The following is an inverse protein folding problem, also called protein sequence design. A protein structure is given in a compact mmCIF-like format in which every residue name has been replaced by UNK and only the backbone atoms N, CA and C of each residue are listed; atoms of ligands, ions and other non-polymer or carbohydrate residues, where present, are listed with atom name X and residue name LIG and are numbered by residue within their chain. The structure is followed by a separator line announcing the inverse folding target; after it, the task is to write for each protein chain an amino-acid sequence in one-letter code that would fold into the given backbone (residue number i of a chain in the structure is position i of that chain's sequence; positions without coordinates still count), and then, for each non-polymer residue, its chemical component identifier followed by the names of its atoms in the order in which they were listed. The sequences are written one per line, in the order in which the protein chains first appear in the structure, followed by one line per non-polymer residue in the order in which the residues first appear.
data_IF_471135925294
#
_entry.id   IF_471135925294
#
_cell.length_a   1.000
_cell.length_b   1.000
_cell.length_c   1.000
_cell.angle_alpha   90.00
_cell.angle_beta   90.00
_cell.angle_gamma   90.00
#
_symmetry.space_group_name_H-M   'P 1'
#
loop_
_entity.id
_entity.type
_entity.pdbx_description
1 polymer ?
#
# COMPACT_ATOMS: atom_id res chain seq x y z
N UNK A 1 -10.08 -22.22 -15.77
CA UNK A 1 -8.22 -21.79 -15.13
C UNK A 1 -7.22 -22.84 -15.80
N UNK A 2 -6.47 -22.26 -16.20
CA UNK A 2 -4.97 -22.14 -17.03
C UNK A 2 -4.51 -22.66 -15.80
N UNK A 3 -4.24 -24.16 -16.09
CA UNK A 3 -2.95 -24.74 -15.03
C UNK A 3 -2.07 -23.82 -14.58
N UNK A 4 -1.65 -23.34 -13.38
CA UNK A 4 -0.68 -22.79 -12.67
C UNK A 4 0.52 -22.38 -13.58
N UNK A 5 0.66 -21.01 -13.76
CA UNK A 5 2.35 -21.65 -14.64
C UNK A 5 3.42 -20.99 -13.52
N UNK A 6 4.45 -21.47 -13.15
CA UNK A 6 5.71 -21.07 -12.35
C UNK A 6 6.03 -20.37 -12.70
N UNK A 7 6.81 -19.06 -11.57
CA UNK A 7 7.20 -17.84 -12.67
C UNK A 7 8.90 -18.41 -13.01
N UNK A 8 9.40 -17.94 -13.79
CA UNK A 8 10.87 -18.12 -14.05
C UNK A 8 11.11 -16.84 -12.57
N UNK A 9 12.12 -18.19 -11.91
CA UNK A 9 13.35 -17.80 -11.06
C UNK A 9 14.39 -16.77 -11.10
N UNK A 10 15.05 -16.15 -10.32
CA UNK A 10 16.00 -15.49 -10.89
C UNK A 10 17.18 -15.22 -9.49
N UNK A 11 18.13 -15.31 -9.65
CA UNK A 11 19.23 -15.22 -8.11
C UNK A 11 19.92 -13.76 -8.28
N UNK A 12 19.88 -13.46 -9.54
CA UNK A 12 21.02 -12.35 -9.95
C UNK A 12 19.98 -11.17 -10.56
N UNK A 13 19.94 -10.02 -10.21
CA UNK A 13 18.86 -9.09 -11.09
C UNK A 13 18.59 -8.78 -12.66
N UNK A 14 20.53 -8.68 -12.95
CA UNK A 14 20.50 -8.75 -14.45
C UNK A 14 19.86 -9.63 -15.43
N UNK A 15 20.35 -11.28 -14.76
CA UNK A 15 19.15 -12.07 -15.87
C UNK A 15 18.10 -12.01 -15.65
N UNK A 16 17.34 -11.67 -14.55
CA UNK A 16 15.70 -11.25 -14.43
C UNK A 16 15.37 -10.17 -15.43
N UNK A 17 16.27 -9.31 -15.47
CA UNK A 17 16.10 -7.84 -16.83
C UNK A 17 16.58 -8.15 -17.91
N UNK A 18 17.20 -9.45 -18.32
CA UNK A 18 17.89 -10.01 -20.04
C UNK A 18 16.01 -10.86 -20.03
N UNK A 19 15.60 -11.38 -19.21
CA UNK A 19 14.49 -12.46 -19.14
C UNK A 19 13.11 -10.99 -19.67
N UNK A 20 13.40 -10.45 -18.74
CA UNK A 20 11.89 -9.47 -19.27
C UNK A 20 12.09 -9.31 -20.20
N UNK A 21 13.50 -7.94 -20.75
CA UNK A 21 13.25 -7.80 -22.18
C UNK A 21 13.25 -8.76 -23.11
N UNK A 22 13.63 -9.95 -23.05
CA UNK A 22 13.22 -11.03 -24.03
C UNK A 22 12.04 -11.05 -24.32
N UNK A 23 11.20 -10.59 -23.40
CA UNK A 23 9.21 -11.63 -23.39
C UNK A 23 8.63 -10.14 -23.45
N UNK A 24 8.94 -8.98 -23.11
CA UNK A 24 7.73 -7.68 -23.20
C UNK A 24 8.81 -6.73 -24.58
N UNK A 25 9.63 -7.05 -25.04
CA UNK A 25 10.61 -6.24 -25.78
C UNK A 25 11.01 -5.41 -25.39
N UNK A 26 11.66 -3.91 -26.08
CA UNK A 26 12.44 -3.05 -25.76
C UNK A 26 11.82 -2.02 -25.65
N UNK A 27 10.12 -1.98 -25.87
CA UNK A 27 9.28 -0.65 -25.31
C UNK A 27 8.52 -0.92 -23.95
N UNK A 28 9.29 -0.56 -22.34
CA UNK A 28 8.87 -0.49 -21.50
C UNK A 28 8.40 0.53 -20.62
N UNK A 29 7.00 0.65 -20.67
CA UNK A 29 6.16 0.81 -19.41
C UNK A 29 5.63 0.28 -18.19
N UNK A 30 6.60 0.36 -17.04
CA UNK A 30 6.99 -0.19 -15.58
C UNK A 30 5.57 0.86 -14.95
N UNK A 31 4.75 0.22 -14.39
CA UNK A 31 4.04 0.51 -13.37
C UNK A 31 5.30 -0.22 -12.36
N UNK A 32 5.18 1.08 -10.97
CA UNK A 32 6.11 0.58 -9.93
C UNK A 32 4.99 1.04 -8.25
N UNK A 33 5.16 0.55 -7.30
CA UNK A 33 4.37 0.80 -6.48
C UNK A 33 4.98 2.57 -5.49
N UNK A 34 4.36 2.94 -4.92
CA UNK A 34 4.89 4.24 -4.06
C UNK A 34 6.01 3.64 -3.11
N UNK A 35 6.94 4.20 -2.32
CA UNK A 35 7.13 3.77 -0.86
C UNK A 35 7.87 2.36 -1.24
N UNK A 36 7.43 1.51 -0.26
CA UNK A 36 8.36 0.32 0.67
C UNK A 36 8.03 -1.01 -0.80
N UNK A 37 7.12 -0.68 -1.40
CA UNK A 37 6.23 -2.20 -2.22
C UNK A 37 6.94 -1.23 -3.51
N UNK A 38 8.49 -0.74 -3.73
CA UNK A 38 9.29 -0.70 -5.10
C UNK A 38 10.76 -1.50 -4.65
N UNK A 39 10.31 -2.32 -5.58
CA UNK A 39 11.57 -2.93 -5.86
C UNK A 39 12.68 -2.73 -6.13
N UNK A 40 13.71 -2.00 -5.32
CA UNK A 40 14.57 -0.85 -5.74
C UNK A 40 15.68 -1.65 -6.70
N UNK A 41 16.12 -2.58 -6.22
CA UNK A 41 17.38 -3.60 -7.09
C UNK A 41 16.57 -3.89 -8.41
N UNK A 42 15.79 -4.19 -8.81
CA UNK A 42 15.10 -4.44 -10.39
C UNK A 42 15.05 -3.00 -10.86
N UNK A 43 14.66 -2.21 -10.29
CA UNK A 43 14.35 -0.98 -11.05
C UNK A 43 15.69 -0.22 -11.28
N UNK A 44 16.89 -0.72 -10.26
CA UNK A 44 18.14 -0.23 -10.72
C UNK A 44 18.67 -0.82 -11.54
N UNK A 45 19.18 -1.94 -11.75
CA UNK A 45 19.08 -3.09 -12.64
C UNK A 45 18.58 -2.16 -13.99
N UNK A 46 17.57 -2.08 -14.19
CA UNK A 46 16.45 -1.88 -15.40
C UNK A 46 16.67 -0.72 -15.90
N UNK A 47 17.04 0.21 -15.12
CA UNK A 47 16.93 2.12 -15.30
C UNK A 47 18.71 2.00 -15.55
N UNK A 48 19.64 1.01 -15.56
CA UNK A 48 21.38 0.90 -15.72
C UNK A 48 21.24 0.62 -16.93
N UNK A 49 20.26 -0.87 -17.50
CA UNK A 49 20.36 -1.31 -18.54
C UNK A 49 19.92 -0.42 -19.64
N UNK A 50 18.76 -0.13 -19.62
CA UNK A 50 18.47 1.61 -20.25
C UNK A 50 19.37 2.80 -20.21
N UNK A 51 20.02 2.94 -19.47
CA UNK A 51 20.90 3.95 -19.84
C UNK A 51 22.37 3.37 -20.21
N UNK A 52 22.85 2.31 -20.57
CA UNK A 52 23.90 2.00 -21.57
C UNK A 52 23.12 1.26 -22.83
N UNK A 53 22.05 1.11 -22.67
CA UNK A 53 21.41 0.53 -24.28
C UNK A 53 20.40 1.39 -24.44
N UNK A 54 20.91 2.58 -25.72
CA UNK A 54 19.08 3.66 -25.99
C UNK A 54 18.46 2.87 -26.89
N UNK A 55 18.53 1.56 -27.49
CA UNK A 55 17.48 1.48 -28.08
C UNK A 55 16.55 0.55 -27.30
N UNK A 56 16.40 1.15 -25.81
CA UNK A 56 15.94 0.55 -25.06
C UNK A 56 14.92 1.74 -24.46
N UNK A 57 13.83 1.94 -24.84
CA UNK A 57 12.88 3.33 -24.75
C UNK A 57 11.76 2.25 -23.31
N UNK A 58 12.28 3.30 -21.85
CA UNK A 58 12.01 3.18 -20.75
C UNK A 58 11.11 4.09 -20.37
N UNK A 59 9.82 3.75 -19.88
CA UNK A 59 9.13 4.66 -18.84
C UNK A 59 8.93 4.01 -17.77
N UNK A 60 9.08 5.18 -16.45
CA UNK A 60 8.60 4.50 -14.83
C UNK A 60 7.55 5.52 -14.27
N UNK A 61 6.50 4.40 -14.24
CA UNK A 61 5.85 5.51 -13.61
C UNK A 61 5.48 4.84 -12.71
N UNK A 62 5.76 5.82 -11.33
CA UNK A 62 5.67 5.63 -9.82
C UNK A 62 4.84 6.89 -8.54
N UNK A 63 5.50 6.64 -7.59
CA UNK A 63 5.15 7.83 -7.05
C UNK A 63 6.26 7.98 -5.76
N UNK A 64 6.24 9.13 -5.06
CA UNK A 64 7.13 8.76 -3.86
C UNK A 64 8.53 8.51 -3.73
N UNK A 65 9.29 8.65 -4.46
CA UNK A 65 10.89 8.09 -4.88
C UNK A 65 11.36 8.66 -3.51
N UNK A 66 11.59 8.00 -2.44
CA UNK A 66 12.43 8.32 -1.25
C UNK A 66 14.03 8.12 -1.31
N UNK A 67 15.02 8.88 -1.18
CA UNK A 67 16.63 9.10 -1.07
C UNK A 67 16.95 8.79 0.06
N UNK A 68 18.10 8.03 0.81
CA UNK A 68 18.94 8.83 1.73
C UNK A 68 19.42 9.81 1.63
N UNK A 69 19.02 10.30 2.88
CA UNK A 69 19.55 11.86 2.85
C UNK A 69 21.25 11.76 2.95
N UNK A 70 21.55 12.55 2.37
CA UNK A 70 23.24 12.98 2.31
C UNK A 70 23.39 14.46 3.14
N UNK A 71 24.53 14.19 4.30
CA UNK A 71 25.02 15.37 4.39
C UNK A 71 26.29 16.53 3.77
N UNK A 72 25.90 17.94 3.94
CA UNK A 72 26.04 18.72 2.57
C UNK A 72 27.54 18.95 3.86
N UNK A 73 28.10 18.74 4.65
CA UNK A 73 29.36 19.09 5.69
C UNK A 73 29.62 17.94 6.13
N UNK A 74 30.80 18.16 6.77
CA UNK A 74 31.36 17.16 8.10
C UNK A 74 30.52 17.24 9.15
N UNK A 75 30.75 18.64 9.74
CA UNK A 75 29.96 19.05 10.75
C UNK A 75 28.29 18.35 10.50
N UNK A 76 27.73 18.47 10.17
CA UNK A 76 26.40 17.94 9.54
C UNK A 76 26.26 16.03 9.31
N UNK A 77 27.20 15.60 8.86
CA UNK A 77 27.53 14.27 8.89
C UNK A 77 27.75 13.42 9.63
N UNK A 78 28.00 14.50 10.90
CA UNK A 78 28.01 13.60 12.81
C UNK A 78 26.74 13.45 13.36
N UNK A 79 26.32 14.30 12.89
CA UNK A 79 24.69 14.24 13.37
C UNK A 79 23.94 12.89 12.07
N UNK A 80 24.05 13.36 10.85
CA UNK A 80 23.03 12.47 10.28
C UNK A 80 23.62 11.05 9.63
N UNK A 81 24.51 10.69 9.42
CA UNK A 81 25.53 9.67 9.56
C UNK A 81 24.82 8.40 10.40
N UNK A 82 24.68 8.42 11.64
CA UNK A 82 24.09 7.66 12.47
C UNK A 82 22.69 7.19 12.39
N UNK A 83 22.08 8.61 11.89
CA UNK A 83 20.70 8.28 11.73
C UNK A 83 20.08 7.37 10.60
N UNK A 84 21.05 7.85 9.44
CA UNK A 84 20.74 7.03 8.12
C UNK A 84 21.46 5.76 8.49
N UNK A 85 22.35 5.56 8.60
CA UNK A 85 22.87 3.73 8.96
C UNK A 85 21.53 3.37 10.01
N UNK A 86 20.80 3.63 10.74
CA UNK A 86 20.08 2.93 11.55
C UNK A 86 18.68 3.34 10.76
N UNK A 87 18.16 4.05 9.93
CA UNK A 87 16.75 4.20 9.43
C UNK A 87 16.96 3.85 8.25
N UNK A 88 18.17 3.86 7.23
CA UNK A 88 18.32 3.20 5.85
C UNK A 88 19.00 2.04 5.38
N UNK A 89 20.02 1.79 6.42
CA UNK A 89 21.01 0.67 6.80
C UNK A 89 21.27 0.55 5.50
N UNK A 90 21.13 -0.91 4.87
CA UNK A 90 21.09 -1.23 3.42
C UNK A 90 20.22 -1.06 2.51
N UNK A 91 19.61 -0.19 2.47
CA UNK A 91 18.57 0.26 1.31
C UNK A 91 19.38 1.17 0.30
N UNK A 92 19.11 0.01 -0.97
CA UNK A 92 19.70 0.43 -2.10
C UNK A 92 19.79 1.66 -2.77
N UNK A 93 19.08 2.73 -2.60
CA UNK A 93 18.08 3.67 -2.88
C UNK A 93 17.96 3.10 -4.09
N UNK A 94 17.43 4.87 -4.76
CA UNK A 94 16.87 4.89 -6.07
C UNK A 94 17.68 5.29 -7.32
N UNK A 95 18.79 4.23 -8.08
CA UNK A 95 19.94 5.12 -9.11
C UNK A 95 18.84 6.44 -10.30
N UNK A 96 17.75 6.51 -10.73
CA UNK A 96 17.36 7.47 -11.52
C UNK A 96 17.13 8.43 -10.71
N UNK A 97 16.83 8.67 -9.14
CA UNK A 97 17.01 10.03 -8.49
C UNK A 97 17.76 11.01 -8.70
N UNK A 98 19.17 10.80 -8.82
CA UNK A 98 20.01 11.40 -9.30
C UNK A 98 20.22 11.77 -10.41
N UNK A 99 19.80 11.40 -11.47
CA UNK A 99 19.93 11.93 -12.49
C UNK A 99 18.41 12.99 -13.08
N UNK A 100 17.29 12.25 -12.33
CA UNK A 100 16.08 13.24 -11.86
C UNK A 100 16.27 14.83 -11.42
N UNK A 101 17.02 14.68 -10.21
CA UNK A 101 17.96 16.25 -9.07
C UNK A 101 18.50 16.52 -10.24
N UNK A 102 19.48 16.13 -11.12
CA UNK A 102 20.39 16.99 -12.20
C UNK A 102 20.06 17.00 -13.40
N UNK A 103 18.73 17.12 -13.54
CA UNK A 103 17.80 16.78 -14.63
C UNK A 103 19.22 16.25 -16.30
N UNK A 104 19.39 14.90 -15.55
CA UNK A 104 20.33 14.86 -16.82
C UNK A 104 20.01 13.40 -17.17
N UNK A 105 18.53 13.33 -16.90
CA UNK A 105 17.71 11.73 -17.86
C UNK A 105 18.02 11.17 -19.10
N UNK A 106 18.29 10.22 -19.50
CA UNK A 106 18.73 9.82 -20.44
C UNK A 106 17.28 10.24 -21.82
N UNK A 107 17.90 10.53 -22.61
CA UNK A 107 16.50 11.00 -23.81
C UNK A 107 15.58 9.43 -23.94
N UNK A 108 16.27 8.19 -24.14
CA UNK A 108 15.71 7.30 -24.46
C UNK A 108 14.74 6.41 -22.74
N UNK A 109 14.43 7.54 -21.49
CA UNK A 109 13.87 6.77 -20.22
C UNK A 109 13.06 8.31 -20.00
N UNK A 110 11.97 7.63 -19.33
CA UNK A 110 11.07 8.72 -18.90
C UNK A 110 11.04 8.19 -17.51
N UNK A 111 10.99 9.19 -16.57
CA UNK A 111 10.78 9.05 -15.08
C UNK A 111 9.57 9.70 -15.29
N UNK A 112 8.24 9.56 -14.49
CA UNK A 112 7.18 10.26 -14.45
C UNK A 112 6.45 9.80 -13.03
N UNK A 113 6.33 10.79 -12.04
CA UNK A 113 5.93 10.84 -10.71
C UNK A 113 4.47 11.43 -10.67
N UNK A 114 3.28 10.68 -9.45
CA UNK A 114 1.75 11.30 -9.36
C UNK A 114 2.31 11.80 -7.93
N UNK A 115 3.09 11.64 -7.34
CA UNK A 115 3.04 12.22 -5.97
C UNK A 115 5.05 12.26 -5.24
N UNK A 116 5.38 13.27 -5.22
CA UNK A 116 7.10 14.03 -4.67
C UNK A 116 6.80 14.32 -3.40
N UNK A 117 7.64 13.63 -2.65
CA UNK A 117 7.83 14.23 -0.80
C UNK A 117 7.41 15.80 -1.27
N UNK A 118 6.93 16.51 -0.15
CA UNK A 118 6.89 17.91 -0.50
C UNK A 118 7.91 18.81 -0.32
N UNK A 119 8.18 19.50 -1.28
CA UNK A 119 9.36 20.55 -1.26
C UNK A 119 10.76 19.80 -1.59
N UNK A 120 10.92 18.84 -2.18
CA UNK A 120 12.39 17.42 -2.42
C UNK A 120 12.74 17.72 -3.84
N UNK A 121 11.90 18.34 -4.68
CA UNK A 121 12.09 18.26 -6.08
C UNK A 121 11.72 19.47 -6.43
N UNK A 122 11.85 20.56 -6.32
CA UNK A 122 11.49 22.31 -6.25
C UNK A 122 12.09 22.90 -7.18
N UNK A 123 13.42 22.39 -7.31
CA UNK A 123 14.49 22.86 -7.78
C UNK A 123 14.60 21.75 -9.11
N UNK A 124 14.11 20.69 -9.42
CA UNK A 124 14.29 19.78 -10.38
C UNK A 124 13.14 20.32 -11.49
N UNK A 125 13.79 20.81 -12.65
CA UNK A 125 13.08 20.91 -14.45
C UNK A 125 12.43 19.65 -14.51
N UNK A 126 13.36 18.99 -14.27
CA UNK A 126 12.96 17.63 -14.70
C UNK A 126 11.63 16.69 -14.26
N UNK A 127 11.25 16.99 -12.64
CA UNK A 127 10.65 16.55 -11.93
C UNK A 127 8.93 17.28 -12.50
N UNK A 128 9.35 18.69 -12.59
CA UNK A 128 8.28 19.54 -12.96
C UNK A 128 7.53 18.92 -13.97
N UNK A 129 8.28 18.66 -15.27
CA UNK A 129 7.42 18.34 -16.15
C UNK A 129 6.64 17.15 -16.88
N UNK A 130 7.83 16.35 -15.76
CA UNK A 130 7.12 14.53 -15.72
C UNK A 130 6.20 14.46 -14.60
N UNK A 131 5.71 15.57 -14.06
CA UNK A 131 4.91 15.05 -12.56
C UNK A 131 3.23 14.91 -13.68
N UNK A 132 2.70 13.55 -12.90
CA UNK A 132 1.57 13.02 -13.33
C UNK A 132 0.52 13.64 -11.96
N UNK A 133 -0.43 14.78 -12.51
CA UNK A 133 -1.42 15.13 -11.65
C UNK A 133 -2.78 14.04 -11.93
N UNK A 134 -2.32 13.20 -10.76
CA UNK A 134 -3.63 12.12 -10.59
C UNK A 134 -3.72 11.83 -9.02
N UNK A 135 -5.28 11.82 -9.13
CA UNK A 135 -5.38 10.99 -8.03
C UNK A 135 -5.42 9.79 -7.36
N UNK A 136 -4.89 9.53 -6.21
CA UNK A 136 -4.30 8.18 -5.96
C UNK A 136 -5.64 7.23 -6.19
N UNK A 137 -7.19 7.20 -6.04
CA UNK A 137 -8.08 6.40 -6.31
C UNK A 137 -7.95 6.28 -7.51
N UNK A 138 -7.31 6.62 -8.52
CA UNK A 138 -7.38 6.29 -10.42
C UNK A 138 -6.27 5.96 -10.76
N UNK A 139 -5.04 5.78 -9.97
CA UNK A 139 -3.95 5.61 -10.43
C UNK A 139 -3.86 4.57 -11.05
N UNK A 140 -4.27 3.53 -10.48
CA UNK A 140 -4.36 1.79 -11.24
C UNK A 140 -5.14 2.13 -13.04
N UNK A 141 -6.01 2.83 -13.13
CA UNK A 141 -6.95 3.52 -14.46
C UNK A 141 -5.62 4.12 -15.03
N UNK A 142 -4.97 4.87 -14.54
CA UNK A 142 -4.23 6.34 -15.50
C UNK A 142 -3.10 5.29 -15.87
N UNK A 143 -2.56 4.34 -15.00
CA UNK A 143 -1.63 3.24 -15.59
C UNK A 143 -1.56 2.98 -16.45
N UNK A 144 -3.07 1.76 -16.60
CA UNK A 144 -3.51 1.76 -17.06
C UNK A 144 -3.75 2.48 -19.15
N UNK A 145 -4.30 2.95 -18.86
CA UNK A 145 -4.57 4.09 -19.76
C UNK A 145 -2.96 4.58 -20.63
N UNK A 146 -1.65 5.04 -20.05
CA UNK A 146 -0.60 5.06 -19.89
C UNK A 146 0.55 4.11 -20.77
N UNK A 147 -0.44 2.68 -20.76
CA UNK A 147 -0.03 1.41 -21.74
C UNK A 147 0.97 0.72 -20.68
N UNK A 148 0.87 1.05 -19.31
CA UNK A 148 1.59 0.00 -18.48
C UNK A 148 1.81 -1.70 -19.12
N UNK A 149 2.55 -2.22 -19.23
CA UNK A 149 3.26 -3.09 -20.18
C UNK A 149 4.10 -4.21 -18.84
N UNK A 150 4.44 -3.14 -17.71
CA UNK A 150 5.14 -4.52 -16.91
C UNK A 150 4.72 -3.80 -15.38
N UNK A 151 4.43 -4.92 -14.42
CA UNK A 151 3.95 -4.41 -13.61
C UNK A 151 5.21 -4.88 -12.20
N UNK A 152 6.05 -4.15 -11.56
CA UNK A 152 6.91 -4.57 -10.39
C UNK A 152 6.67 -4.06 -9.15
N UNK A 153 6.88 -5.34 -8.49
CA UNK A 153 6.32 -5.27 -6.99
C UNK A 153 7.11 -5.69 -6.00
N UNK A 154 7.80 -5.44 -5.00
CA UNK A 154 8.18 -6.08 -4.15
C UNK A 154 7.50 -6.97 -3.16
N UNK A 155 7.82 -8.43 -2.46
CA UNK A 155 7.19 -9.16 -2.10
C UNK A 155 8.10 -10.15 -1.12
N UNK A 156 6.69 -10.24 -0.19
CA UNK A 156 7.44 -10.68 0.80
C UNK A 156 7.16 -12.72 0.25
N UNK A 157 7.73 -13.43 1.28
CA UNK A 157 7.33 -14.90 1.41
C UNK A 157 5.87 -14.83 2.11
N UNK A 158 5.29 -15.55 1.44
CA UNK A 158 3.82 -16.06 1.53
C UNK A 158 3.52 -17.31 2.86
N UNK A 159 2.51 -17.59 3.16
CA UNK A 159 2.10 -18.37 4.54
C UNK A 159 2.27 -19.80 3.79
N UNK A 160 2.68 -19.78 2.28
CA UNK A 160 2.78 -21.52 2.03
C UNK A 160 3.91 -21.25 0.57
N UNK A 161 4.63 -22.03 -0.01
CA UNK A 161 5.52 -22.19 -1.33
C UNK A 161 4.42 -21.69 -2.51
N UNK A 162 3.19 -21.59 -2.40
CA UNK A 162 2.51 -21.49 -3.37
C UNK A 162 2.07 -19.55 -3.31
N UNK A 163 2.18 -19.33 -2.60
CA UNK A 163 2.06 -18.01 -2.50
C UNK A 163 3.40 -16.88 -1.90
N UNK A 164 2.94 -15.55 -2.44
CA UNK A 164 3.98 -14.53 -1.86
C UNK A 164 3.40 -13.62 -1.06
N UNK A 165 3.48 -12.58 -0.43
CA UNK A 165 2.49 -11.59 0.39
C UNK A 165 3.26 -10.44 -0.05
N UNK A 166 1.85 -9.28 -1.02
CA UNK A 166 2.35 -7.80 -1.13
C UNK A 166 2.54 -7.10 -0.05
N UNK A 167 2.88 -7.43 1.34
CA UNK A 167 3.27 -7.13 2.69
C UNK A 167 2.39 -5.85 3.01
N UNK A 168 3.21 -4.66 3.65
CA UNK A 168 2.61 -3.71 4.05
C UNK A 168 1.78 -2.52 3.10
N UNK A 169 2.65 -2.39 1.85
CA UNK A 169 2.74 -1.55 0.70
C UNK A 169 1.92 -2.75 -0.18
N UNK A 170 0.80 -2.85 -0.50
CA UNK A 170 -0.09 -3.65 -2.09
C UNK A 170 0.00 -2.59 -2.93
N UNK A 171 -0.05 -1.24 -2.57
CA UNK A 171 -0.30 -0.09 -3.22
C UNK A 171 -1.17 -0.35 -4.20
N UNK A 172 -1.40 0.03 -5.81
CA UNK A 172 -2.37 -0.05 -6.78
C UNK A 172 -2.17 -1.25 -7.42
N UNK A 173 -1.49 -2.29 -6.95
CA UNK A 173 -0.78 -3.56 -7.45
C UNK A 173 -2.50 -4.20 -7.54
N UNK A 174 -2.93 -4.62 -6.40
CA UNK A 174 -4.69 -5.40 -6.59
C UNK A 174 -5.53 -4.73 -7.91
N UNK A 175 -5.30 -3.63 -7.68
CA UNK A 175 -6.58 -2.73 -8.51
C UNK A 175 -6.04 -3.00 -10.02
N UNK A 176 -4.57 -3.27 -10.27
CA UNK A 176 -4.07 -3.13 -11.57
C UNK A 176 -4.31 -4.86 -12.28
N UNK A 177 -4.41 -5.52 -11.03
CA UNK A 177 -4.19 -7.27 -11.74
C UNK A 177 -5.37 -7.35 -12.76
N UNK A 178 -7.01 -6.76 -12.50
CA UNK A 178 -7.73 -7.16 -13.29
C UNK A 178 -7.41 -6.31 -14.48
N UNK A 179 -6.64 -5.57 -14.58
CA UNK A 179 -6.30 -4.64 -16.33
C UNK A 179 -5.44 -5.70 -16.84
N UNK A 180 -4.30 -5.82 -15.88
CA UNK A 180 -3.74 -6.86 -16.46
C UNK A 180 -3.95 -8.05 -17.49
N UNK A 181 -4.96 -8.53 -16.55
CA UNK A 181 -5.80 -10.04 -16.71
C UNK A 181 -6.59 -9.94 -18.32
N UNK A 182 -7.38 -8.76 -18.35
CA UNK A 182 -7.91 -8.41 -19.28
C UNK A 182 -6.99 -7.73 -20.34
N UNK A 183 -5.44 -7.01 -20.29
CA UNK A 183 -4.81 -6.73 -21.35
C UNK A 183 -4.47 -8.42 -22.08
N UNK A 184 -4.29 -9.63 -21.07
CA UNK A 184 -3.92 -10.79 -21.39
C UNK A 184 -5.02 -11.15 -22.24
N UNK A 185 -6.10 -11.20 -22.12
CA UNK A 185 -7.05 -12.15 -22.28
C UNK A 185 -7.56 -11.20 -24.27
N UNK A 186 -6.81 -10.28 -24.17
CA UNK A 186 -7.14 -9.76 -25.47
C UNK A 186 -5.67 -9.61 -26.24
N UNK A 187 -4.74 -10.64 -26.18
CA UNK A 187 -4.15 -11.05 -26.58
C UNK A 187 -2.47 -10.29 -26.74
N UNK A 188 -2.43 -9.01 -25.46
CA UNK A 188 -1.49 -8.65 -25.08
C UNK A 188 -0.37 -9.87 -24.09
N UNK A 189 0.64 -8.89 -23.54
CA UNK A 189 1.82 -9.81 -22.93
C UNK A 189 2.22 -8.95 -21.98
N UNK A 190 1.77 -8.43 -20.90
CA UNK A 190 1.82 -7.89 -19.84
C UNK A 190 2.40 -8.51 -18.94
N UNK A 191 3.47 -8.18 -18.27
CA UNK A 191 4.37 -9.19 -16.94
C UNK A 191 4.05 -8.36 -15.98
N UNK A 192 4.10 -9.29 -14.96
CA UNK A 192 4.12 -9.16 -13.28
C UNK A 192 5.45 -9.75 -12.80
N UNK A 193 6.05 -9.18 -12.39
CA UNK A 193 8.12 -9.37 -11.52
C UNK A 193 7.47 -9.05 -10.14
N UNK A 194 7.99 -10.08 -9.62
CA UNK A 194 8.35 -9.44 -8.19
C UNK A 194 9.80 -9.82 -7.91
N UNK A 195 10.59 -9.06 -6.56
CA UNK A 195 11.27 -8.85 -6.08
C UNK A 195 11.10 -9.32 -4.51
N UNK A 196 11.52 -10.36 -4.40
CA UNK A 196 11.57 -11.09 -2.89
C UNK A 196 12.30 -10.19 -1.93
N UNK A 197 11.83 -10.08 -0.81
CA UNK A 197 12.78 -9.93 0.38
C UNK A 197 11.89 -10.32 1.15
N UNK A 198 12.87 -10.73 2.08
CA UNK A 198 12.35 -11.70 3.45
C UNK A 198 12.52 -11.10 4.71
N UNK A 199 13.17 -9.53 4.57
CA UNK A 199 12.95 -8.80 5.49
C UNK A 199 11.71 -7.65 5.56
N UNK A 200 10.66 -8.13 4.52
CA UNK A 200 8.91 -7.82 4.92
C UNK A 200 8.95 -8.42 5.67
N UNK A 201 7.64 -7.97 6.52
CA UNK A 201 6.55 -8.38 6.97
C UNK A 201 5.62 -9.53 6.18
N UNK A 202 5.00 -10.63 6.49
CA UNK A 202 4.33 -11.40 5.89
C UNK A 202 2.77 -11.31 6.27
N UNK A 203 1.70 -10.27 5.26
CA UNK A 203 0.72 -10.05 5.81
C UNK A 203 -0.23 -11.03 5.27
N UNK A 204 -1.54 -11.34 5.60
CA UNK A 204 -2.31 -12.23 4.91
C UNK A 204 -3.50 -12.22 4.62
N UNK A 205 -4.58 -12.72 3.91
CA UNK A 205 -5.64 -12.23 3.28
C UNK A 205 -5.41 -11.59 2.07
N UNK A 206 -6.15 -10.42 1.24
CA UNK A 206 -5.82 -10.27 0.42
C UNK A 206 -4.52 -9.69 0.06
N UNK A 207 -3.48 -9.26 0.74
CA UNK A 207 -2.21 -9.06 0.74
C UNK A 207 -1.13 -10.69 0.09
N UNK A 208 -2.12 -11.75 0.44
CA UNK A 208 -1.48 -13.39 -0.52
C UNK A 208 -2.04 -12.85 -1.79
N UNK A 209 -0.98 -13.79 -2.62
CA UNK A 209 -1.00 -13.46 -4.21
C UNK A 209 -0.44 -15.32 -4.74
N UNK A 210 -1.38 -16.08 -5.41
CA UNK A 210 -0.51 -16.86 -6.09
C UNK A 210 0.84 -16.65 -6.81
N UNK A 211 1.85 -17.38 -6.50
CA UNK A 211 2.89 -17.23 -7.30
C UNK A 211 2.35 -17.08 -8.85
N UNK A 212 1.57 -18.51 -9.13
CA UNK A 212 1.43 -18.61 -10.47
C UNK A 212 1.01 -17.19 -10.92
N UNK A 213 0.46 -15.95 -10.35
CA UNK A 213 0.14 -14.72 -10.93
C UNK A 213 1.36 -13.83 -10.97
N UNK A 214 2.55 -14.11 -11.00
CA UNK A 214 4.00 -13.46 -11.35
C UNK A 214 4.73 -14.44 -11.98
N UNK A 215 5.14 -13.29 -13.40
CA UNK A 215 5.91 -13.89 -14.41
C UNK A 215 7.20 -14.48 -14.76
N UNK A 216 7.50 -13.41 -13.39
CA UNK A 216 9.09 -13.54 -13.47
C UNK A 216 9.30 -12.83 -11.54
N UNK A 217 10.39 -13.63 -10.94
CA UNK A 217 10.59 -13.66 -9.42
C UNK A 217 12.04 -13.70 -9.00
N UNK A 218 12.83 -12.17 -8.67
CA UNK A 218 13.78 -12.20 -8.34
C UNK A 218 13.83 -12.69 -6.63
N UNK A 219 14.67 -13.77 -6.77
CA UNK A 219 14.73 -14.38 -5.28
C UNK A 219 16.09 -14.41 -5.01
N UNK A 220 16.72 -13.33 -4.25
CA UNK A 220 18.20 -13.26 -3.84
C UNK A 220 18.34 -13.05 -2.79
N UNK A 221 18.43 -13.91 -1.63
CA UNK A 221 18.61 -13.57 -0.09
C UNK A 221 20.04 -12.44 0.15
N UNK A 222 20.63 -12.31 -0.79
CA UNK A 222 21.75 -11.61 -0.47
C UNK A 222 21.51 -10.01 -0.77
N UNK A 223 20.79 -10.40 -1.41
CA UNK A 223 20.05 -8.43 -2.19
C UNK A 223 19.16 -8.05 -1.36
N UNK A 224 18.38 -9.10 -0.01
CA UNK A 224 17.53 -8.51 1.24
C UNK A 224 18.23 -7.38 1.54
N UNK A 225 17.21 -6.30 1.73
CA UNK A 225 17.30 -5.23 2.61
C UNK A 225 16.28 -4.88 3.11
N UNK A 226 17.24 -3.81 4.48
CA UNK A 226 15.91 -3.58 5.57
C UNK A 226 14.78 -2.85 4.81
N UNK A 227 13.57 -2.61 5.01
CA UNK A 227 12.68 -1.47 4.25
C UNK A 227 12.64 -0.84 5.89
N UNK A 228 13.40 0.80 5.14
CA UNK A 228 13.06 1.62 6.31
C UNK A 228 11.69 2.25 6.78
N UNK A 229 11.36 2.48 8.07
CA UNK A 229 10.46 3.12 8.49
C UNK A 229 9.63 4.55 8.22
N UNK A 230 8.32 4.73 8.26
CA UNK A 230 8.26 5.92 8.24
C UNK A 230 8.49 7.01 8.73
N UNK A 231 8.83 8.59 8.47
CA UNK A 231 9.42 9.23 9.24
C UNK A 231 8.52 10.12 10.16
N UNK A 232 8.78 9.41 11.38
CA UNK A 232 8.39 9.94 12.67
C UNK A 232 8.60 11.90 13.03
N UNK A 233 7.81 12.39 13.50
CA UNK A 233 8.14 13.94 13.50
C UNK A 233 7.59 14.01 15.36
N UNK A 234 7.51 14.48 16.35
CA UNK A 234 7.11 14.69 17.46
C UNK A 234 5.63 15.44 17.18
N UNK A 235 4.61 14.60 18.31
CA UNK A 235 3.35 15.20 17.78
C UNK A 235 3.40 16.60 18.55
N UNK A 236 2.92 17.97 18.52
CA UNK A 236 2.61 18.79 18.48
C UNK A 236 1.50 19.22 19.17
N UNK A 237 1.10 19.93 20.21
CA UNK A 237 0.21 20.55 20.77
C UNK A 237 -1.12 20.38 20.40
N UNK A 238 -0.83 21.30 19.29
CA UNK A 238 -2.07 21.50 18.12
C UNK A 238 -2.44 20.46 17.84
N UNK A 239 -1.55 19.30 17.35
CA UNK A 239 -1.98 18.29 16.56
C UNK A 239 -2.77 17.16 17.85
N UNK A 240 -2.60 17.66 18.80
CA UNK A 240 -3.72 16.38 19.73
C UNK A 240 -4.93 17.15 20.02
N UNK A 241 -5.11 18.59 19.92
CA UNK A 241 -5.97 19.61 20.14
C UNK A 241 -7.38 19.35 18.82
N UNK A 242 -6.07 18.96 17.58
CA UNK A 242 -7.10 19.06 16.61
C UNK A 242 -7.70 17.33 16.15
N UNK A 243 -6.99 16.42 16.76
CA UNK A 243 -6.79 14.97 16.99
C UNK A 243 -8.24 14.63 18.06
N UNK A 244 -8.06 15.74 19.33
CA UNK A 244 -9.57 15.17 20.06
C UNK A 244 -10.32 15.72 19.13
N UNK A 245 -10.89 17.02 18.43
CA UNK A 245 -11.93 16.73 17.83
C UNK A 245 -12.35 16.08 16.66
N UNK A 246 -11.19 15.78 15.60
CA UNK A 246 -11.39 14.53 14.90
C UNK A 246 -11.84 13.45 15.52
N UNK A 247 -11.72 12.71 16.63
CA UNK A 247 -12.02 11.98 17.23
C UNK A 247 -13.67 11.92 17.59
N UNK A 248 -13.98 12.78 18.25
CA UNK A 248 -15.01 13.16 18.64
C UNK A 248 -16.31 13.38 17.73
N UNK A 249 -15.86 13.25 15.72
CA UNK A 249 -16.70 13.13 15.14
C UNK A 249 -17.00 11.58 14.40
N UNK A 250 -15.84 10.83 15.18
CA UNK A 250 -15.78 9.31 14.37
C UNK A 250 -17.04 8.52 15.15
N UNK A 251 -18.20 8.28 13.97
CA UNK A 251 -18.99 7.32 14.75
C UNK A 251 -18.06 5.94 14.78
N UNK A 252 -19.07 5.53 16.19
CA UNK A 252 -18.96 3.89 16.27
C UNK A 252 -19.43 2.89 14.77
N UNK A 253 -18.41 1.78 14.35
CA UNK A 253 -18.78 1.50 13.33
C UNK A 253 -18.34 2.28 11.79
N UNK A 254 -18.11 3.28 12.54
CA UNK A 254 -17.50 3.83 11.07
C UNK A 254 -15.85 3.40 10.24
N UNK A 255 -15.47 4.25 9.27
CA UNK A 255 -14.10 4.06 8.45
C UNK A 255 -13.40 5.15 8.83
N UNK A 256 -12.17 5.13 9.31
CA UNK A 256 -10.95 6.03 9.50
C UNK A 256 -10.15 5.41 8.35
N UNK A 257 -9.31 6.56 7.80
CA UNK A 257 -8.18 6.63 6.82
C UNK A 257 -7.32 7.66 7.86
N UNK A 258 -6.35 7.15 7.82
CA UNK A 258 -5.03 8.01 8.59
C UNK A 258 -4.11 7.50 7.69
N UNK A 259 -2.59 8.10 7.50
CA UNK A 259 -1.81 8.26 7.07
C UNK A 259 -0.12 8.34 7.61
N UNK A 260 0.69 8.31 6.77
CA UNK A 260 2.01 9.00 8.04
C UNK A 260 1.89 10.05 8.33
N UNK A 261 2.51 10.66 9.71
CA UNK A 261 2.65 11.92 10.47
C UNK A 261 1.77 12.40 12.05
N UNK A 262 2.39 13.13 12.43
CA UNK A 262 2.35 13.30 13.76
C UNK A 262 1.09 13.37 14.10
N UNK A 263 -0.13 13.91 13.50
CA UNK A 263 -1.71 13.75 13.07
C UNK A 263 -2.18 12.88 13.34
N UNK A 264 -1.75 12.12 12.39
CA UNK A 264 -2.37 10.44 12.76
C UNK A 264 -1.75 9.88 13.84
N UNK A 265 -0.45 9.97 14.59
CA UNK A 265 -0.07 9.68 15.72
C UNK A 265 -0.87 10.09 17.10
N UNK A 266 -1.57 11.30 16.82
CA UNK A 266 -2.35 12.28 17.94
C UNK A 266 -4.04 11.52 17.69
N UNK A 267 -4.15 11.16 16.27
CA UNK A 267 -5.55 10.61 16.42
C UNK A 267 -5.64 9.23 16.53
N UNK A 268 -4.68 8.46 16.28
CA UNK A 268 -4.67 7.00 17.28
C UNK A 268 -4.59 6.79 18.52
N UNK A 269 -3.79 8.30 19.31
CA UNK A 269 -3.45 8.33 21.22
C UNK A 269 -5.19 8.79 21.51
N UNK A 270 -5.68 9.55 20.65
CA UNK A 270 -7.21 10.16 21.43
C UNK A 270 -8.39 9.06 20.46
N UNK A 271 -7.92 8.11 20.07
CA UNK A 271 -9.27 6.73 19.92
C UNK A 271 -9.02 6.02 20.98
N UNK A 272 -7.33 5.68 21.37
CA UNK A 272 -7.38 5.03 22.38
C UNK A 272 -7.86 5.21 23.68
N UNK A 273 -7.50 6.62 23.63
CA UNK A 273 -8.29 7.38 24.69
C UNK A 273 -10.04 7.77 25.15
N UNK A 274 -10.18 8.06 24.20
CA UNK A 274 -11.81 7.65 24.12
C UNK A 274 -12.54 5.93 24.61
N UNK A 275 -11.73 5.15 23.78
CA UNK A 275 -12.15 3.76 24.23
C UNK A 275 -11.70 2.67 25.41
N UNK A 276 -10.35 3.22 25.96
CA UNK A 276 -9.89 2.82 27.23
C UNK A 276 -9.67 4.13 28.08
N UNK A 277 -9.65 4.95 28.16
CA UNK A 277 -9.73 6.27 29.42
C UNK A 277 -10.94 7.22 29.21
N UNK A 278 -12.09 6.75 28.97
CA UNK A 278 -13.42 7.49 28.31
C UNK A 278 -13.35 9.11 29.09
N UNK A 279 -13.19 8.86 30.50
CA UNK A 279 -13.64 9.96 31.38
C UNK A 279 -12.47 11.30 31.37
N UNK A 280 -11.34 10.77 30.56
CA UNK A 280 -10.47 11.61 30.40
C UNK A 280 -10.06 12.39 29.26
N UNK A 281 -11.11 11.50 27.72
CA UNK A 281 -11.69 11.85 26.55
C UNK A 281 -12.51 12.65 26.52
N UNK A 282 -13.10 12.48 27.36
CA UNK A 282 -14.48 13.38 27.82
C UNK A 282 -14.05 14.90 28.40
N UNK A 283 -13.47 14.85 28.87
CA UNK A 283 -12.50 16.15 30.02
C UNK A 283 -11.64 16.86 29.39
N UNK A 284 -11.03 16.19 27.95
CA UNK A 284 -10.32 16.51 27.10
C UNK A 284 -11.13 17.38 26.25
N UNK A 285 -12.13 16.90 25.90
CA UNK A 285 -13.33 17.56 24.72
C UNK A 285 -13.67 18.74 25.88
N UNK A 286 -14.27 18.62 26.37
CA UNK A 286 -14.88 19.78 26.98
C UNK A 286 -13.66 21.13 27.80
N UNK A 287 -12.23 20.71 28.04
CA UNK A 287 -11.42 21.88 27.95
C UNK A 287 -11.23 22.52 26.96
N UNK A 288 -11.16 21.74 25.46
CA UNK A 288 -11.16 22.96 24.44
C UNK A 288 -12.28 23.47 23.71
N UNK A 289 -13.07 23.43 25.19
CA UNK A 289 -14.61 24.53 24.59
C UNK A 289 -14.89 24.45 23.43
N UNK A 290 -15.85 23.34 23.17
CA UNK A 290 -16.04 23.70 21.93
C UNK A 290 -17.71 24.19 21.81
N UNK A 291 -17.33 25.20 20.64
CA UNK A 291 -19.19 25.88 20.67
C UNK A 291 -19.84 24.96 20.02
N UNK A 292 -21.52 25.91 20.35
CA UNK A 292 -22.92 25.21 19.97
C UNK A 292 -23.03 24.06 18.96
N UNK A 293 -22.63 24.76 17.93
CA UNK A 293 -22.16 24.03 16.36
C UNK A 293 -21.29 22.25 16.85
N UNK A 294 -20.20 22.57 17.27
CA UNK A 294 -19.27 21.64 17.34
C UNK A 294 -19.54 20.26 18.52
N UNK A 295 -20.33 20.61 19.48
CA UNK A 295 -21.09 19.67 20.22
C UNK A 295 -21.92 19.35 19.60
N UNK A 296 -23.22 19.87 18.69
CA UNK A 296 -24.58 19.43 17.93
C UNK A 296 -23.50 18.36 17.18
N UNK A 297 -22.12 18.28 16.15
CA UNK A 297 -21.55 17.48 15.69
C UNK A 297 -21.55 16.48 16.38
N UNK A 298 -20.55 16.60 17.65
CA UNK A 298 -20.31 15.60 18.44
C UNK A 298 -20.91 14.63 18.67
N UNK A 299 -22.45 15.34 18.90
CA UNK A 299 -23.69 14.69 20.03
C UNK A 299 -24.43 13.71 19.19
N UNK A 300 -24.24 14.44 17.53
CA UNK A 300 -24.64 13.96 16.10
C UNK A 300 -23.98 11.93 16.16
N UNK A 301 -22.55 11.87 16.31
CA UNK A 301 -22.07 10.69 16.23
C UNK A 301 -21.78 10.34 17.11
N UNK A 302 -22.27 10.28 18.57
CA UNK A 302 -21.96 10.18 19.78
C UNK A 302 -20.63 9.65 19.85
N UNK A 303 -19.94 10.82 19.56
CA UNK A 303 -18.40 11.02 19.44
C UNK A 303 -17.38 10.86 20.85
N UNK A 304 -18.35 10.80 22.09
CA UNK A 304 -17.81 10.78 23.87
C UNK A 304 -17.59 9.79 23.93
N UNK A 305 -18.96 8.80 23.43
CA UNK A 305 -18.92 7.36 23.83
C UNK A 305 -18.11 6.45 23.59
N UNK A 306 -17.41 5.22 24.33
CA UNK A 306 -16.66 4.27 23.73
C UNK A 306 -17.26 3.47 22.35
N UNK A 307 -15.93 2.87 21.41
CA UNK A 307 -16.55 2.49 20.90
C UNK A 307 -17.13 0.75 20.64
N UNK A 308 -18.41 0.48 20.43
CA UNK A 308 -18.86 -0.92 20.81
C UNK A 308 -18.04 -1.90 19.34
N UNK A 309 -19.10 -1.52 18.72
CA UNK A 309 -18.74 -1.63 17.22
C UNK A 309 -17.05 -2.05 16.50
N UNK A 310 -16.56 -0.85 17.06
CA UNK A 310 -15.27 -0.66 16.93
C UNK A 310 -15.40 0.13 14.91
N UNK A 311 -14.02 0.47 14.99
CA UNK A 311 -13.84 1.24 13.71
C UNK A 311 -13.10 -0.06 12.72
N UNK A 312 -12.99 0.35 11.37
CA UNK A 312 -12.58 -0.16 10.25
C UNK A 312 -11.47 0.67 9.52
N UNK A 313 -10.33 0.39 9.47
CA UNK A 313 -8.99 0.85 9.12
C UNK A 313 -8.86 0.85 7.72
N UNK A 314 -8.21 2.00 7.08
CA UNK A 314 -7.75 2.04 5.87
C UNK A 314 -6.52 2.87 5.34
N UNK A 315 -5.86 2.17 4.52
CA UNK A 315 -4.52 3.40 4.56
C UNK A 315 -3.47 2.86 3.19
N UNK A 316 -2.92 3.43 2.56
CA UNK A 316 -2.36 3.27 1.43
C UNK A 316 -0.68 2.38 2.24
N UNK A 317 -0.22 2.57 3.05
CA UNK A 317 0.09 1.96 4.01
C UNK A 317 0.20 1.46 5.19
N UNK A 318 0.75 0.34 5.55
CA UNK A 318 0.19 -0.12 7.35
C UNK A 318 1.12 1.10 7.59
N UNK A 319 0.83 1.47 8.74
CA UNK A 319 1.49 2.43 9.94
C UNK A 319 1.12 1.99 11.46
N UNK A 320 2.39 2.52 11.93
CA UNK A 320 2.79 2.38 13.56
C UNK A 320 0.89 2.25 14.22
N UNK A 321 0.21 3.62 14.17
CA UNK A 321 -1.16 3.94 14.54
C UNK A 321 -2.08 3.05 14.00
N UNK A 322 -1.92 2.42 13.17
CA UNK A 322 -3.12 1.30 13.29
C UNK A 322 -3.06 -0.16 14.00
N UNK A 323 -1.58 -0.59 13.90
CA UNK A 323 -0.82 -1.40 15.17
C UNK A 323 -1.66 -1.14 16.54
N UNK A 324 -1.46 0.11 17.41
CA UNK A 324 -1.73 0.56 18.09
C UNK A 324 -3.28 0.64 18.26
N UNK A 325 -4.32 1.18 17.87
CA UNK A 325 -5.64 1.18 17.26
C UNK A 325 -6.18 -0.49 17.48
N UNK A 326 -5.42 -1.43 16.65
CA UNK A 326 -5.68 -3.00 17.16
C UNK A 326 -5.47 -3.13 18.13
N UNK A 327 -4.50 -3.50 18.75
CA UNK A 327 -4.22 -3.87 19.99
C UNK A 327 -5.13 -2.55 21.59
N UNK A 328 -5.60 -1.61 20.81
CA UNK A 328 -6.44 -0.82 21.91
C UNK A 328 -8.00 -1.36 21.43
N UNK A 329 -7.67 -2.53 21.14
CA UNK A 329 -9.62 -2.75 20.47
C UNK A 329 -10.48 -1.57 20.21
N UNK A 330 -10.03 -0.98 19.46
CA UNK A 330 -10.54 0.22 18.53
C UNK A 330 -11.12 -0.21 16.62
N UNK A 331 -10.19 -0.58 16.07
CA UNK A 331 -9.77 -1.83 14.94
C UNK A 331 -10.52 -3.25 14.86
N UNK A 332 -11.48 -3.36 15.03
CA UNK A 332 -12.73 -3.97 15.44
C UNK A 332 -14.03 -4.58 14.35
N UNK A 333 -14.30 -3.96 13.94
CA UNK A 333 -15.35 -3.89 12.70
C UNK A 333 -14.87 -4.89 11.32
N UNK A 334 -15.37 -5.90 11.29
CA UNK A 334 -15.13 -6.55 10.22
C UNK A 334 -15.94 -6.15 8.89
N UNK A 335 -14.73 -5.89 7.59
CA UNK A 335 -15.52 -5.74 6.44
C UNK A 335 -14.62 -6.83 5.12
N UNK A 336 -15.72 -6.84 5.06
CA UNK A 336 -15.52 -7.94 3.43
C UNK A 336 -15.64 -7.20 2.22
N UNK A 337 -14.74 -7.94 1.39
CA UNK A 337 -14.50 -7.23 0.21
C UNK A 337 -15.21 -8.10 -1.23
N UNK A 338 -17.27 -8.08 -0.37
CA UNK A 338 -18.36 -8.26 -1.12
C UNK A 338 -19.08 -7.75 -0.76
N UNK A 339 -19.84 -7.11 -1.40
CA UNK A 339 -21.22 -6.25 -1.21
C UNK A 339 -21.99 -6.79 -0.82
N UNK A 340 -22.74 -8.05 -1.21
CA UNK A 340 -23.50 -8.53 -0.73
C UNK A 340 -23.14 -9.32 1.07
N UNK A 341 -22.16 -10.06 0.77
CA UNK A 341 -21.80 -10.09 2.31
C UNK A 341 -21.94 -9.19 3.17
N UNK A 342 -21.28 -7.48 3.25
CA UNK A 342 -20.80 -6.76 3.66
C UNK A 342 -22.17 -6.13 3.80
N UNK A 343 -23.45 -6.09 2.70
CA UNK A 343 -24.64 -5.72 2.94
C UNK A 343 -24.99 -6.41 4.06
N UNK A 344 -25.27 -8.14 4.21
CA UNK A 344 -25.76 -8.69 4.85
C UNK A 344 -25.61 -8.62 6.71
N UNK A 345 -24.28 -8.96 6.44
CA UNK A 345 -23.51 -8.41 7.76
C UNK A 345 -24.24 -6.82 8.71
N UNK A 346 -24.29 -5.76 7.55
CA UNK A 346 -24.53 -4.85 8.05
C UNK A 346 -25.91 -4.10 8.56
N UNK A 347 -27.04 -5.16 7.96
CA UNK A 347 -28.18 -5.47 8.34
C UNK A 347 -28.28 -7.14 9.34
N UNK A 348 -27.14 -7.37 10.56
CA UNK A 348 -27.50 -8.20 11.52
C UNK A 348 -27.72 -9.46 10.50
N UNK A 349 -28.44 -9.82 9.11
CA UNK A 349 -27.92 -11.23 8.82
C UNK A 349 -26.93 -11.81 8.52
N UNK A 350 -25.62 -11.77 8.58
CA UNK A 350 -24.57 -12.69 9.06
C UNK A 350 -23.93 -11.94 9.88
N UNK A 351 -23.18 -13.67 10.39
CA UNK A 351 -22.16 -13.35 11.77
C UNK A 351 -20.76 -13.73 11.25
N UNK A 352 -20.20 -13.06 11.87
CA UNK A 352 -18.33 -13.93 11.68
C UNK A 352 -18.36 -15.51 11.64
N UNK A 353 -19.17 -16.00 12.41
CA UNK A 353 -19.36 -17.52 12.07
C UNK A 353 -20.58 -17.81 10.96
N UNK A 354 -20.24 -19.04 10.16
CA UNK A 354 -20.62 -19.59 9.08
C UNK A 354 -21.77 -20.37 10.20
N UNK A 355 -23.76 -19.91 9.65
CA UNK A 355 -24.28 -20.73 10.37
C UNK A 355 -25.10 -21.03 9.43
N UNK A 356 -26.57 -22.17 9.60
CA UNK A 356 -27.23 -22.45 8.76
C UNK A 356 -28.53 -20.93 8.06
N UNK A 357 -28.38 -20.33 9.43
CA UNK A 357 -29.12 -18.97 9.14
C UNK A 357 -28.19 -18.16 7.97
N UNK A 358 -26.91 -17.96 8.44
CA UNK A 358 -26.07 -17.17 7.13
C UNK A 358 -26.02 -17.56 5.98
N UNK A 359 -26.31 -18.95 5.82
CA UNK A 359 -26.01 -19.86 4.71
C UNK A 359 -27.46 -19.23 3.77
N UNK A 360 -28.48 -19.30 4.28
CA UNK A 360 -30.37 -18.78 3.89
C UNK A 360 -30.14 -17.74 3.89
N UNK A 361 -29.32 -16.29 4.63
CA UNK A 361 -29.60 -14.98 4.24
C UNK A 361 -28.43 -15.24 2.52
N UNK A 362 -27.60 -16.03 2.48
CA UNK A 362 -26.61 -15.87 1.45
C UNK A 362 -27.76 -16.72 0.11
N UNK A 363 -28.26 -16.91 0.42
CA UNK A 363 -29.29 -18.16 -0.51
C UNK A 363 -30.02 -17.18 -1.45
N UNK A 364 -30.94 -16.52 -0.32
CA UNK A 364 -31.69 -15.35 -0.59
C UNK A 364 -31.86 -14.30 -1.15
N UNK A 365 -30.15 -13.76 -1.07
CA UNK A 365 -29.64 -12.83 -2.31
C UNK A 365 -29.03 -13.42 -3.29
N UNK A 366 -28.93 -14.64 -3.87
CA UNK A 366 -28.30 -15.55 -5.30
C UNK A 366 -27.22 -15.42 -4.40
N UNK A 367 -26.04 -14.92 -3.78
CA UNK A 367 -24.61 -15.31 -3.27
C UNK A 367 -24.37 -16.69 -4.00
N UNK A 368 -25.27 -17.79 -3.31
CA UNK A 368 -25.26 -18.67 -3.30
C UNK A 368 -26.48 -19.65 -3.74
N UNK A 369 -26.25 -20.86 -4.56
CA UNK A 369 -26.91 -21.98 -5.06
C UNK A 369 -27.87 -22.80 -3.82
N UNK A 370 -28.67 -23.54 -3.40
CA UNK A 370 -29.30 -24.67 -2.50
C UNK A 370 -29.76 -25.10 -3.67
N UNK A 371 -29.14 -27.09 -3.66
CA UNK A 371 -28.07 -27.32 -3.04
C UNK A 371 -26.59 -26.67 -3.00
N UNK A 372 -25.88 -26.29 -2.74
CA UNK A 372 -24.50 -25.42 -2.77
C UNK A 372 -23.49 -26.36 -3.68
N UNK A 373 -23.11 -25.91 -4.55
CA UNK A 373 -22.38 -25.92 -5.43
C UNK A 373 -20.59 -26.21 -5.42
N UNK A 374 -19.68 -27.26 -5.96
CA UNK A 374 -18.37 -26.76 -5.71
C UNK A 374 -18.28 -25.42 -5.69
N UNK A 375 -18.67 -24.80 -6.21
CA UNK A 375 -18.06 -23.44 -6.80
C UNK A 375 -18.57 -22.23 -5.71
N UNK A 376 -20.00 -22.41 -5.07
CA UNK A 376 -20.28 -21.81 -3.91
C UNK A 376 -19.23 -22.37 -2.43
N UNK A 377 -18.93 -23.44 -2.59
CA UNK A 377 -17.84 -23.57 -1.34
C UNK A 377 -16.70 -23.16 -1.50
N UNK A 378 -16.40 -22.88 -2.58
CA UNK A 378 -14.79 -21.86 -3.11
C UNK A 378 -15.03 -20.35 -2.90
N UNK A 379 -16.44 -20.05 -2.99
CA UNK A 379 -16.56 -18.97 -3.09
C UNK A 379 -17.03 -18.34 -1.86
N UNK A 380 -17.32 -19.56 -0.46
CA UNK A 380 -17.57 -18.96 0.72
C UNK A 380 -16.09 -19.14 1.44
N UNK A 381 -15.36 -19.78 0.79
CA UNK A 381 -13.98 -19.82 1.24
C UNK A 381 -13.04 -18.82 0.88
N UNK A 382 -13.47 -18.15 0.30
CA UNK A 382 -12.55 -16.87 -0.75
C UNK A 382 -12.95 -16.02 -0.06
N UNK A 383 -14.51 -15.92 0.29
CA UNK A 383 -15.06 -14.38 0.61
C UNK A 383 -15.02 -14.09 2.43
N UNK A 384 -15.87 -15.27 2.98
CA UNK A 384 -15.99 -15.39 4.13
C UNK A 384 -15.05 -16.03 5.01
N UNK A 385 -13.98 -16.97 5.01
CA UNK A 385 -12.54 -16.71 5.77
C UNK A 385 -11.97 -15.65 5.86
#
# INVERSE_FOLDING_TARGET
MSAGREPAVFDEAEACIDWLIAQAGKTLCVGAPLGLGKPATLLNALYQRAKADAGIDLTIITALSLTTPKASSDLEARLMDPIVERVFEDYPGLDYMADVVADTVPANITVSEFFFQPGALLASPYAQRHYRSVNYTHAARDLLDAGVNVLMQMVAPGTTDETVSLSCNTDVTLDLMPGIEAMRAAGKAPLVVGQLNTRLPTMTRSALVERSRIDGLFEAPAADFKPFGAPAAPVATADYAIAARVTGLLADGGTLQIGIGSLSDAIAWCCDLRQNHNDTFCRLIESLAPGPSEQALTRRYDGTAPFVTGLYGCTEMLVDAYLHLYRAGVITRPVYDDLQVQTLLNAGRLSPHVSLASLDALHETGAIDNPLTEADVAWLKRKID
#
